data_IF_350735541281
#
_entry.id   IF_350735541281
#
_cell.length_a   1.000
_cell.length_b   1.000
_cell.length_c   1.000
_cell.angle_alpha   90.00
_cell.angle_beta   90.00
_cell.angle_gamma   90.00
#
_symmetry.space_group_name_H-M   'P 1'
#
loop_
_entity.id
_entity.type
_entity.pdbx_description
1 polymer ?
#
# COMPACT_ATOMS: atom_id res chain seq x y z
N UNK A 1 -14.69 -18.61 0.57
CA UNK A 1 -15.40 -18.22 1.83
C UNK A 1 -16.56 -17.46 2.01
N UNK A 2 -16.51 -16.25 1.10
CA UNK A 2 -17.30 -15.61 1.26
C UNK A 2 -18.27 -16.37 -0.61
N UNK A 3 -18.14 -16.74 -1.39
CA UNK A 3 -18.80 -17.46 -2.49
C UNK A 3 -19.62 -18.53 -2.05
N UNK A 4 -18.92 -19.26 -0.88
CA UNK A 4 -19.46 -20.37 -0.20
C UNK A 4 -20.60 -20.04 0.60
N UNK A 5 -20.41 -18.58 1.32
CA UNK A 5 -21.52 -18.58 2.26
C UNK A 5 -22.92 -18.31 1.53
N UNK A 6 -22.50 -17.36 0.45
CA UNK A 6 -23.70 -16.73 -0.67
C UNK A 6 -24.14 -18.25 -1.32
N UNK A 7 -23.96 -19.00 -1.11
CA UNK A 7 -24.31 -20.26 -1.73
C UNK A 7 -25.33 -20.72 -1.00
N UNK A 8 -25.10 -20.73 0.55
CA UNK A 8 -26.17 -21.05 1.30
C UNK A 8 -27.23 -20.36 1.22
N UNK A 9 -27.16 -18.89 1.17
CA UNK A 9 -28.64 -18.11 0.83
C UNK A 9 -29.15 -17.86 -0.91
N UNK A 10 -28.51 -19.63 -1.33
CA UNK A 10 -29.07 -19.56 -2.73
C UNK A 10 -29.28 -18.20 -3.79
N UNK A 11 -28.00 -17.46 -3.71
CA UNK A 11 -27.25 -15.89 -4.31
C UNK A 11 -27.32 -16.54 -5.83
N UNK A 12 -27.39 -18.11 -6.23
CA UNK A 12 -26.90 -18.49 -7.74
C UNK A 12 -28.02 -17.67 -8.90
N UNK A 13 -29.40 -17.08 -8.45
CA UNK A 13 -30.17 -16.61 -9.08
C UNK A 13 -30.71 -15.45 -8.45
N UNK A 14 -29.78 -14.63 -7.57
CA UNK A 14 -29.66 -13.03 -7.43
C UNK A 14 -29.55 -12.28 -8.99
N UNK A 15 -28.98 -12.67 -9.71
CA UNK A 15 -28.39 -11.55 -10.76
C UNK A 15 -30.09 -11.41 -11.22
N UNK A 16 -31.09 -12.13 -11.34
CA UNK A 16 -32.76 -12.47 -11.96
C UNK A 16 -33.11 -11.46 -11.54
N UNK A 17 -33.00 -10.95 -10.31
CA UNK A 17 -33.79 -10.48 -9.27
C UNK A 17 -33.74 -9.12 -9.43
N UNK A 18 -32.40 -8.57 -10.06
CA UNK A 18 -32.32 -7.01 -10.44
C UNK A 18 -32.72 -5.96 -11.43
N UNK A 19 -33.64 -5.25 -10.61
CA UNK A 19 -34.70 -3.81 -12.09
C UNK A 19 -34.17 -2.97 -11.68
N UNK A 20 -33.26 -2.61 -12.61
CA UNK A 20 -32.57 -1.80 -12.93
C UNK A 20 -33.77 -0.28 -13.93
N UNK A 21 -34.58 -0.87 -14.47
CA UNK A 21 -35.64 0.50 -14.93
C UNK A 21 -36.29 0.95 -13.69
N UNK A 22 -36.85 -0.12 -12.72
CA UNK A 22 -37.13 0.83 -11.79
C UNK A 22 -36.79 0.84 -10.56
N UNK A 23 -35.27 0.81 -10.22
CA UNK A 23 -34.51 1.55 -9.38
C UNK A 23 -34.39 3.19 -9.42
N UNK A 24 -34.87 3.43 -8.30
CA UNK A 24 -35.17 4.81 -8.36
C UNK A 24 -33.83 5.73 -8.21
N UNK A 25 -32.85 5.40 -7.93
CA UNK A 25 -31.45 5.67 -7.53
C UNK A 25 -30.33 5.51 -8.84
N UNK A 26 -30.69 5.17 -9.95
CA UNK A 26 -30.15 5.09 -11.12
C UNK A 26 -29.84 6.73 -11.56
N UNK A 27 -30.73 7.64 -11.34
CA UNK A 27 -30.33 9.19 -11.52
C UNK A 27 -29.98 9.89 -10.11
N UNK A 28 -29.63 9.27 -9.48
CA UNK A 28 -28.80 10.04 -7.92
C UNK A 28 -27.41 10.01 -8.32
N UNK A 29 -26.91 11.23 -8.65
CA UNK A 29 -25.44 11.42 -8.52
C UNK A 29 -25.36 12.41 -7.86
N UNK A 30 -24.08 12.08 -6.76
CA UNK A 30 -23.25 13.08 -6.33
C UNK A 30 -22.47 14.34 -7.15
N UNK A 31 -22.16 15.05 -6.69
CA UNK A 31 -21.22 16.15 -7.13
C UNK A 31 -19.88 15.71 -7.31
N UNK A 32 -19.98 14.62 -6.39
CA UNK A 32 -18.44 14.14 -6.52
C UNK A 32 -17.97 12.69 -6.80
N UNK A 33 -19.23 12.16 -7.51
CA UNK A 33 -19.53 10.79 -8.27
C UNK A 33 -18.14 10.94 -9.20
N UNK A 34 -18.02 12.05 -10.18
CA UNK A 34 -17.11 12.31 -11.18
C UNK A 34 -15.72 12.50 -10.60
N UNK A 35 -15.95 12.94 -9.27
CA UNK A 35 -14.81 13.49 -8.79
C UNK A 35 -14.04 12.92 -8.28
N UNK A 36 -12.67 11.87 -7.97
CA UNK A 36 -11.52 11.50 -7.43
C UNK A 36 -9.91 12.03 -7.32
N UNK A 37 -10.16 12.96 -6.50
CA UNK A 37 -8.62 13.33 -6.76
C UNK A 37 -7.07 12.80 -6.97
N UNK A 38 -7.36 11.48 -6.08
CA UNK A 38 -6.16 10.58 -6.09
C UNK A 38 -6.39 8.82 -6.40
N UNK A 39 -6.11 8.26 -6.23
CA UNK A 39 -5.69 6.65 -6.32
C UNK A 39 -6.41 6.19 -4.85
N UNK A 40 -5.48 6.72 -3.48
CA UNK A 40 -6.22 6.60 -2.03
C UNK A 40 -7.73 6.88 -2.02
N UNK A 41 -8.03 8.01 -2.82
CA UNK A 41 -9.72 8.44 -2.77
C UNK A 41 -10.27 7.33 -3.38
N UNK A 42 -9.93 6.58 -4.49
CA UNK A 42 -10.75 5.24 -5.06
C UNK A 42 -10.63 3.82 -3.75
N UNK A 43 -9.86 3.77 -3.74
CA UNK A 43 -9.46 2.63 -2.55
C UNK A 43 -10.17 3.15 -1.42
N UNK A 44 -10.26 4.32 -0.86
CA UNK A 44 -10.94 4.44 0.44
C UNK A 44 -12.74 3.65 0.07
N UNK A 45 -12.97 5.33 -1.34
CA UNK A 45 -14.59 4.58 -1.85
C UNK A 45 -15.03 3.41 -1.79
N UNK A 46 -14.25 2.25 -2.47
CA UNK A 46 -14.18 0.87 -2.97
C UNK A 46 -13.97 0.40 -1.77
N UNK A 47 -13.11 0.35 -0.51
CA UNK A 47 -13.26 -0.29 0.54
C UNK A 47 -14.76 -0.01 1.25
N UNK A 48 -15.11 1.01 1.55
CA UNK A 48 -16.26 1.72 2.07
C UNK A 48 -17.72 1.01 1.67
N UNK A 49 -17.40 1.11 0.49
CA UNK A 49 -18.82 0.22 -0.71
C UNK A 49 -19.02 -1.09 -0.51
N UNK A 50 -17.28 -1.89 -0.03
CA UNK A 50 -17.39 -3.43 0.17
C UNK A 50 -18.32 -3.56 1.56
N UNK A 51 -17.75 -2.55 2.25
CA UNK A 51 -18.15 -2.91 3.94
C UNK A 51 -19.71 -2.43 4.03
N UNK A 52 -20.34 -1.93 3.21
CA UNK A 52 -21.77 -1.67 3.09
C UNK A 52 -22.34 -2.82 2.10
N UNK A 53 -21.97 -3.26 1.46
CA UNK A 53 -22.74 -4.16 0.74
C UNK A 53 -22.39 -5.58 1.88
N UNK A 54 -21.41 -5.79 2.30
CA UNK A 54 -21.17 -7.21 2.98
C UNK A 54 -21.64 -6.67 4.20
N UNK A 55 -22.25 -5.70 5.06
CA UNK A 55 -23.36 -5.29 6.25
C UNK A 55 -24.42 -5.47 6.01
N UNK A 56 -25.26 -5.12 4.76
CA UNK A 56 -26.73 -5.89 3.90
C UNK A 56 -26.55 -6.93 4.11
N UNK A 57 -25.49 -7.83 3.80
CA UNK A 57 -26.05 -9.37 3.45
C UNK A 57 -25.60 -9.92 4.74
N UNK A 58 -24.93 -9.28 5.86
CA UNK A 58 -24.61 -9.84 7.11
C UNK A 58 -26.31 -9.69 8.01
N UNK A 59 -27.00 -8.67 7.43
CA UNK A 59 -28.32 -8.15 8.20
C UNK A 59 -29.18 -9.61 7.12
N UNK A 60 -29.24 -9.51 6.14
CA UNK A 60 -30.13 -10.47 5.34
C UNK A 60 -29.94 -11.49 5.72
N UNK A 61 -28.36 -12.28 5.62
CA UNK A 61 -28.18 -13.79 6.96
C UNK A 61 -28.77 -13.99 8.21
N UNK A 62 -28.65 -13.08 8.70
CA UNK A 62 -29.41 -13.28 10.24
C UNK A 62 -30.61 -13.44 9.58
N UNK A 63 -31.54 -13.65 9.31
CA UNK A 63 -32.81 -14.16 8.83
C UNK A 63 -32.75 -15.99 8.88
N UNK A 64 -32.21 -16.47 7.98
CA UNK A 64 -31.94 -17.54 7.45
C UNK A 64 -30.84 -18.55 8.36
N UNK A 65 -29.50 -17.68 8.56
CA UNK A 65 -28.45 -18.35 9.04
C UNK A 65 -27.40 -17.40 9.82
N UNK A 66 -27.51 -17.76 11.21
CA UNK A 66 -26.47 -16.81 11.91
C UNK A 66 -25.09 -17.61 11.77
N UNK A 67 -24.72 -18.20 10.94
CA UNK A 67 -23.76 -19.10 10.79
C UNK A 67 -22.96 -18.32 9.54
N UNK A 68 -23.95 -18.26 8.85
CA UNK A 68 -23.47 -17.07 7.97
C UNK A 68 -23.27 -15.70 7.78
N UNK A 69 -24.42 -15.00 8.70
CA UNK A 69 -24.11 -13.54 9.33
C UNK A 69 -22.82 -13.74 10.10
N UNK A 70 -22.36 -14.36 11.17
CA UNK A 70 -21.42 -14.32 11.66
C UNK A 70 -19.67 -14.92 10.63
N UNK A 71 -20.27 -15.19 9.68
CA UNK A 71 -18.74 -15.18 8.69
C UNK A 71 -19.06 -13.93 8.03
N UNK A 72 -20.32 -13.26 7.19
CA UNK A 72 -20.16 -11.94 6.68
C UNK A 72 -19.78 -11.04 7.40
N UNK A 73 -19.81 -10.80 8.76
CA UNK A 73 -19.48 -9.82 9.76
C UNK A 73 -17.42 -10.08 10.03
N UNK A 74 -17.43 -10.95 10.32
CA UNK A 74 -15.92 -11.45 10.12
C UNK A 74 -15.13 -10.96 8.90
N UNK A 75 -15.92 -11.35 7.69
CA UNK A 75 -15.20 -10.45 6.35
C UNK A 75 -14.87 -9.13 6.16
N UNK A 76 -16.17 -8.49 6.64
CA UNK A 76 -16.58 -6.87 6.92
C UNK A 76 -15.50 -6.56 7.72
N UNK A 77 -14.66 -7.03 8.51
CA UNK A 77 -13.66 -6.78 9.79
C UNK A 77 -12.86 -6.52 8.97
N UNK A 78 -12.27 -7.87 8.45
CA UNK A 78 -10.82 -8.29 7.43
C UNK A 78 -11.14 -7.75 6.60
N UNK A 79 -11.98 -6.77 6.10
CA UNK A 79 -11.89 -5.86 4.83
C UNK A 79 -11.62 -4.49 5.27
N UNK A 80 -11.85 -4.09 6.61
CA UNK A 80 -11.32 -2.63 6.92
C UNK A 80 -9.59 -3.54 7.17
N UNK A 81 -9.21 -4.24 7.85
CA UNK A 81 -7.76 -4.54 8.00
C UNK A 81 -7.01 -4.68 6.86
N UNK A 82 -7.33 -5.30 5.11
CA UNK A 82 -7.38 -5.00 4.25
C UNK A 82 -6.97 -3.47 3.81
N UNK A 83 -8.03 -2.47 3.85
CA UNK A 83 -8.37 -1.65 3.75
C UNK A 83 -7.12 -0.80 4.23
N UNK A 84 -6.82 -1.15 5.72
CA UNK A 84 -5.89 -0.18 5.99
C UNK A 84 -4.45 -0.82 5.68
N UNK A 85 -4.45 -2.05 5.43
CA UNK A 85 -2.82 -2.63 4.88
C UNK A 85 -2.42 -2.12 3.15
N UNK A 86 -3.14 -1.92 2.57
CA UNK A 86 -3.35 -1.38 1.16
C UNK A 86 -2.71 0.08 1.73
N UNK A 87 -3.58 0.79 2.29
CA UNK A 87 -3.30 2.68 2.41
C UNK A 87 -1.95 2.42 3.36
N UNK A 88 -1.80 1.96 3.80
CA UNK A 88 -0.19 1.79 4.34
C UNK A 88 0.80 1.55 3.53
N UNK A 89 0.42 0.65 2.84
CA UNK A 89 1.34 0.23 1.63
C UNK A 89 1.54 1.78 0.04
N UNK A 90 0.59 2.27 -0.01
CA UNK A 90 0.18 3.42 -0.73
C UNK A 90 1.09 4.39 -0.14
N UNK A 91 0.58 4.68 0.60
CA UNK A 91 1.11 6.08 1.83
C UNK A 91 3.20 5.82 1.84
N UNK A 92 3.53 4.48 1.98
CA UNK A 92 5.24 4.66 1.94
C UNK A 92 5.67 4.74 0.61
N UNK A 93 5.08 3.74 -0.27
CA UNK A 93 5.28 4.10 -1.68
C UNK A 93 5.58 5.87 -2.11
N UNK A 94 5.03 6.49 -1.57
CA UNK A 94 5.46 8.19 -2.33
C UNK A 94 6.10 8.74 -0.82
N UNK A 95 6.59 8.05 0.19
CA UNK A 95 7.85 8.65 1.63
C UNK A 95 8.91 8.07 0.51
N UNK A 96 9.21 7.01 -0.32
CA UNK A 96 10.19 7.03 -0.89
C UNK A 96 10.84 7.92 -2.21
N UNK A 97 11.64 9.05 -2.13
CA UNK A 97 12.12 9.57 -2.93
C UNK A 97 12.02 8.96 -4.35
N UNK A 98 11.73 9.20 -5.19
CA UNK A 98 12.16 8.47 -6.49
C UNK A 98 13.51 8.86 -6.60
N UNK A 99 14.66 8.13 -6.73
CA UNK A 99 15.51 7.65 -7.16
C UNK A 99 15.96 7.21 -8.42
N UNK A 100 16.67 8.31 -9.03
CA UNK A 100 17.42 8.51 -9.93
C UNK A 100 18.56 7.52 -10.66
N UNK A 101 19.34 8.06 -9.58
CA UNK A 101 20.71 7.46 -8.97
C UNK A 101 21.19 6.70 -8.02
N UNK A 102 21.02 5.85 -7.67
CA UNK A 102 21.29 4.61 -6.37
C UNK A 102 22.72 4.18 -6.36
N UNK A 103 24.06 4.92 -5.55
CA UNK A 103 25.07 4.37 -5.81
C UNK A 103 25.77 3.15 -5.01
N UNK A 104 25.73 2.00 -5.69
CA UNK A 104 27.09 0.69 -4.26
C UNK A 104 28.33 1.26 -3.72
N UNK A 105 28.41 2.36 -2.57
CA UNK A 105 29.49 2.12 -2.73
C UNK A 105 30.42 0.91 -1.81
N UNK A 106 31.29 0.56 -2.45
CA UNK A 106 32.35 -0.82 -1.81
C UNK A 106 33.81 -0.48 -2.02
N UNK A 107 34.67 -0.05 -1.29
CA UNK A 107 35.83 -0.21 -1.65
C UNK A 107 36.92 -0.21 -2.29
N UNK A 108 36.67 -1.61 -1.83
CA UNK A 108 37.61 -2.24 -3.58
C UNK A 108 37.06 -2.16 -4.92
N UNK A 109 36.22 -1.65 -4.62
CA UNK A 109 35.90 -1.28 -6.78
C UNK A 109 36.10 0.15 -6.75
N UNK A 110 36.49 1.07 -5.37
CA UNK A 110 37.18 2.72 -5.78
C UNK A 110 38.12 2.46 -6.61
N UNK A 111 38.55 3.98 -7.29
CA UNK A 111 39.35 4.14 -7.48
C UNK A 111 40.22 5.25 -7.24
N UNK A 112 39.89 5.53 -5.83
CA UNK A 112 40.22 6.60 -5.16
C UNK A 112 39.79 6.08 -3.73
N UNK A 113 40.48 6.62 -2.40
CA UNK A 113 40.08 6.44 -1.39
C UNK A 113 38.41 6.40 -1.47
N UNK A 114 37.52 5.51 -0.20
CA UNK A 114 36.42 5.71 -0.55
C UNK A 114 35.92 6.94 0.01
N UNK A 115 36.40 7.68 1.05
CA UNK A 115 35.60 8.76 1.54
C UNK A 115 35.75 9.98 0.01
N UNK A 116 36.53 10.16 -0.54
CA UNK A 116 36.82 10.83 -2.03
C UNK A 116 35.69 10.25 -2.89
N UNK A 117 35.60 8.72 -2.91
CA UNK A 117 34.46 8.71 -3.89
C UNK A 117 33.49 9.03 -3.68
N UNK A 118 33.25 8.81 -2.17
CA UNK A 118 31.94 9.13 -1.94
C UNK A 118 31.43 10.81 -1.64
N UNK A 119 32.41 11.71 -1.64
CA UNK A 119 32.29 13.03 -2.14
C UNK A 119 32.14 13.18 -3.43
N UNK A 120 32.82 12.80 -4.20
CA UNK A 120 32.61 12.82 -5.56
C UNK A 120 31.24 11.90 -6.36
N UNK A 121 30.76 11.14 -5.86
CA UNK A 121 29.25 10.20 -5.79
C UNK A 121 28.07 11.48 -5.51
N UNK A 122 27.99 12.03 -4.61
CA UNK A 122 27.32 13.34 -3.63
C UNK A 122 27.42 14.43 -4.97
N UNK A 123 28.61 14.95 -4.71
CA UNK A 123 28.61 16.19 -5.91
C UNK A 123 28.55 15.65 -7.38
N UNK A 124 28.35 14.41 -7.63
CA UNK A 124 28.26 13.80 -9.00
C UNK A 124 26.42 13.76 -9.19
N UNK A 125 25.70 14.01 -8.43
CA UNK A 125 23.92 14.19 -8.28
C UNK A 125 23.65 13.27 -8.20
N UNK A 126 24.09 12.11 -7.05
CA UNK A 126 23.97 10.74 -6.77
C UNK A 126 22.15 11.49 -5.92
N UNK A 127 21.21 10.32 -6.26
CA UNK A 127 20.10 10.61 -5.04
C UNK A 127 20.17 9.58 -4.00
N UNK A 128 20.76 9.12 -4.14
CA UNK A 128 21.12 7.85 -2.67
C UNK A 128 22.55 7.43 -2.81
N UNK A 129 23.24 7.01 -1.31
CA UNK A 129 24.52 5.91 -1.42
C UNK A 129 24.40 4.93 -0.50
N UNK A 130 24.37 3.52 -0.79
CA UNK A 130 24.23 2.18 -0.09
C UNK A 130 25.78 1.80 0.47
N UNK A 131 25.89 2.16 1.55
CA UNK A 131 27.51 1.44 1.95
C UNK A 131 27.26 -0.35 1.78
N UNK A 132 28.00 -0.92 0.82
CA UNK A 132 28.27 -2.18 0.56
C UNK A 132 29.87 -2.60 0.90
N UNK A 133 30.07 -3.10 2.15
CA UNK A 133 31.08 -4.07 2.33
C UNK A 133 30.72 -5.63 3.10
N UNK A 134 31.44 -6.30 2.38
CA UNK A 134 31.00 -7.59 2.65
C UNK A 134 32.22 -8.60 3.93
N UNK A 135 33.19 -7.51 3.98
CA UNK A 135 34.10 -8.52 4.68
C UNK A 135 34.76 -7.47 5.89
N UNK A 136 34.42 -6.34 6.30
CA UNK A 136 34.47 -5.62 7.29
C UNK A 136 34.27 -6.24 8.22
N UNK A 137 34.42 -5.87 9.41
CA UNK A 137 33.72 -5.76 10.98
C UNK A 137 32.67 -5.14 10.82
N UNK A 138 31.18 -5.89 11.98
CA UNK A 138 30.56 -4.67 12.25
C UNK A 138 30.70 -3.51 12.87
N UNK A 139 31.61 -3.35 14.15
CA UNK A 139 32.23 -2.25 14.32
C UNK A 139 32.49 -1.07 13.51
N UNK A 140 33.68 -1.92 12.50
CA UNK A 140 34.46 -0.62 11.27
C UNK A 140 32.97 -0.48 10.20
N UNK A 141 32.10 -1.56 9.95
CA UNK A 141 30.97 -1.51 8.69
C UNK A 141 30.21 -0.14 9.90
N UNK A 142 29.84 -0.44 11.19
CA UNK A 142 28.71 1.04 11.52
C UNK A 142 29.56 2.16 11.83
N UNK A 143 31.18 2.62 12.21
CA UNK A 143 31.72 3.71 11.98
C UNK A 143 31.72 4.21 10.40
N UNK A 144 31.57 3.54 9.25
CA UNK A 144 31.63 3.68 8.16
C UNK A 144 30.23 4.30 7.80
N UNK A 145 29.33 3.03 8.07
CA UNK A 145 27.81 4.32 7.85
C UNK A 145 27.23 5.12 8.38
N UNK A 146 27.84 5.26 9.88
CA UNK A 146 27.62 6.87 10.31
C UNK A 146 28.19 8.13 9.44
N UNK A 147 29.79 7.54 8.76
CA UNK A 147 30.09 8.45 7.90
C UNK A 147 29.30 8.67 6.49
N UNK A 148 28.69 7.73 6.03
CA UNK A 148 28.12 7.82 4.59
C UNK A 148 26.38 8.48 5.15
N UNK A 149 25.86 8.39 6.11
CA UNK A 149 24.39 9.24 6.74
C UNK A 149 24.81 10.11 7.02
N UNK A 150 25.85 10.67 7.84
CA UNK A 150 26.56 12.05 8.39
C UNK A 150 26.64 12.92 6.85
N UNK A 151 27.51 12.35 5.78
CA UNK A 151 27.55 12.92 4.51
C UNK A 151 26.47 13.22 3.44
N UNK A 152 25.38 11.89 3.59
CA UNK A 152 24.29 11.81 2.56
C UNK A 152 23.26 13.03 3.26
N UNK A 153 23.22 13.04 4.19
CA UNK A 153 22.42 14.18 5.41
C UNK A 153 22.79 15.62 4.81
N UNK A 154 23.81 15.68 5.09
CA UNK A 154 24.49 16.90 4.08
C UNK A 154 24.18 17.33 3.00
N UNK A 155 24.25 16.67 2.11
CA UNK A 155 23.86 16.63 1.05
C UNK A 155 22.32 16.87 0.25
N UNK A 156 20.93 16.70 1.48
CA UNK A 156 19.88 15.97 1.30
C UNK A 156 20.03 15.09 0.48
N UNK A 157 20.41 13.99 0.42
CA UNK A 157 20.36 12.44 -0.20
C UNK A 157 20.17 11.37 0.74
N UNK A 158 19.88 10.52 -0.13
CA UNK A 158 19.52 9.13 0.93
C UNK A 158 20.43 8.19 1.18
N UNK A 159 20.67 7.69 2.52
CA UNK A 159 21.65 6.74 3.02
C UNK A 159 21.28 5.29 3.29
#
# INVERSE_FOLDING_TARGET
ELCSALAVLGADNAVLYRDTPGDVGVNIKTRDELRRGTLENIVTAAAKRLTEALRVLEELAKLESVAVAALLESLRYRSYTAEQSIMRQALQRNKMPRLGLHVLLTESLCRRPWRETLRAILEGGADGVQLREKELSDNELLNRAEVVAEACHNYGRLS
#
